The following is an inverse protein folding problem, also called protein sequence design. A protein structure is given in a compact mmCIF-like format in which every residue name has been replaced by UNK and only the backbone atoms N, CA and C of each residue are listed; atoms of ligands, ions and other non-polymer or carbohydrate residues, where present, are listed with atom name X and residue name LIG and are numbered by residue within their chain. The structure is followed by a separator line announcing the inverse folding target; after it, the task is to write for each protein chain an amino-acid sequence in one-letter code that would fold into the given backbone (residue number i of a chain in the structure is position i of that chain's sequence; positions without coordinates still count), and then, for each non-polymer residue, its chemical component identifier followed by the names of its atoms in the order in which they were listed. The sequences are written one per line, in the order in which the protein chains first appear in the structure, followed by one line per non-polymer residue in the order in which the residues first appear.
data_IF_986705088758
#
_entry.id   IF_986705088758
#
_cell.length_a   1.000
_cell.length_b   1.000
_cell.length_c   1.000
_cell.angle_alpha   90.00
_cell.angle_beta   90.00
_cell.angle_gamma   90.00
#
_symmetry.space_group_name_H-M   'P 1'
#
loop_
_entity.id
_entity.type
_entity.pdbx_description
1 polymer ?
#
# COMPACT_ATOMS: atom_id res chain seq x y z
N UNK A 1 19.63 -44.77 -53.16
CA UNK A 1 20.78 -45.18 -51.43
C UNK A 1 19.87 -44.82 -50.52
N UNK A 2 19.49 -45.85 -49.34
CA UNK A 2 18.53 -46.04 -48.62
C UNK A 2 19.56 -45.61 -47.69
N UNK A 3 19.16 -44.90 -46.73
CA UNK A 3 20.09 -45.37 -44.84
C UNK A 3 18.98 -44.54 -43.99
N UNK A 4 17.89 -44.91 -43.44
CA UNK A 4 18.25 -46.01 -42.04
C UNK A 4 18.20 -45.05 -40.68
N UNK A 5 16.91 -45.16 -40.24
CA UNK A 5 16.74 -44.94 -38.51
C UNK A 5 17.09 -45.68 -37.63
N UNK A 6 17.99 -45.09 -36.77
CA UNK A 6 18.59 -45.97 -36.01
C UNK A 6 17.80 -45.31 -34.58
N UNK A 7 17.38 -45.88 -33.67
CA UNK A 7 17.14 -46.00 -32.16
C UNK A 7 17.92 -45.47 -31.32
N UNK A 8 17.95 -44.48 -30.33
CA UNK A 8 19.01 -44.71 -28.92
C UNK A 8 18.03 -44.87 -28.14
N UNK A 9 17.79 -45.88 -27.94
CA UNK A 9 17.35 -46.42 -26.40
C UNK A 9 18.00 -45.91 -24.99
N UNK A 10 17.59 -45.48 -24.20
CA UNK A 10 18.25 -45.72 -22.19
C UNK A 10 19.70 -44.96 -22.27
N UNK A 11 19.40 -43.59 -21.56
CA UNK A 11 20.05 -43.24 -20.34
C UNK A 11 18.88 -42.27 -19.68
N UNK A 12 18.31 -42.94 -18.62
CA UNK A 12 17.72 -42.18 -17.46
C UNK A 12 18.55 -41.48 -16.76
N UNK A 13 19.40 -40.58 -16.70
CA UNK A 13 20.08 -40.01 -15.94
C UNK A 13 18.99 -39.24 -14.79
N UNK A 14 18.72 -39.49 -13.78
CA UNK A 14 18.42 -39.43 -12.01
C UNK A 14 18.90 -38.57 -11.71
N UNK A 15 19.26 -37.23 -12.18
CA UNK A 15 19.57 -35.72 -11.58
C UNK A 15 18.71 -35.72 -10.54
N UNK A 16 19.95 -36.75 -9.37
CA UNK A 16 20.08 -36.23 -8.24
C UNK A 16 20.94 -35.20 -8.19
N UNK A 17 20.25 -33.95 -7.49
CA UNK A 17 21.29 -32.65 -7.22
C UNK A 17 21.36 -32.70 -5.64
N UNK A 18 22.49 -33.69 -5.71
CA UNK A 18 23.40 -33.70 -4.48
C UNK A 18 24.14 -32.42 -4.84
N UNK A 19 24.26 -31.22 -4.27
CA UNK A 19 25.35 -30.26 -3.86
C UNK A 19 26.52 -30.81 -3.15
N UNK A 20 27.31 -30.85 -3.72
CA UNK A 20 28.95 -31.16 -2.93
C UNK A 20 28.84 -29.99 -2.00
N UNK A 21 29.15 -29.94 -0.80
CA UNK A 21 29.93 -29.40 0.21
C UNK A 21 29.47 -27.72 0.44
N UNK A 22 28.28 -27.62 1.09
CA UNK A 22 28.43 -25.86 2.37
C UNK A 22 26.99 -26.57 2.83
N UNK A 23 27.94 -26.60 4.42
CA UNK A 23 27.04 -26.81 5.12
C UNK A 23 25.63 -25.65 5.79
N UNK A 24 25.22 -25.25 5.05
CA UNK A 24 23.88 -23.82 4.66
C UNK A 24 22.47 -25.22 4.72
N UNK A 25 22.33 -25.10 6.61
CA UNK A 25 20.53 -25.78 6.66
C UNK A 25 19.50 -24.99 5.68
N UNK A 26 19.31 -26.04 5.14
CA UNK A 26 18.10 -25.89 4.08
C UNK A 26 16.90 -25.49 4.73
N UNK A 27 16.24 -24.40 4.83
CA UNK A 27 14.75 -24.45 5.71
C UNK A 27 13.78 -24.27 4.52
N UNK A 28 13.19 -24.35 3.42
CA UNK A 28 12.78 -24.67 2.57
C UNK A 28 11.62 -25.44 2.77
N UNK A 29 10.09 -25.52 2.06
CA UNK A 29 9.20 -25.76 2.45
C UNK A 29 9.05 -26.87 0.93
N UNK A 30 9.05 -27.99 0.42
CA UNK A 30 8.70 -28.99 -0.56
C UNK A 30 7.36 -29.12 -0.54
N UNK A 31 6.31 -29.67 -1.42
CA UNK A 31 5.28 -29.85 -1.91
C UNK A 31 5.48 -31.23 -2.86
N UNK A 32 5.53 -31.95 -2.59
CA UNK A 32 5.70 -33.38 -3.73
C UNK A 32 4.35 -33.69 -4.40
N UNK A 33 3.85 -33.17 -5.76
CA UNK A 33 2.66 -33.59 -5.95
C UNK A 33 2.55 -34.51 -6.99
N UNK A 34 2.09 -35.74 -6.36
CA UNK A 34 2.05 -37.23 -7.61
C UNK A 34 0.66 -37.54 -7.82
N UNK A 35 0.46 -38.63 -8.82
CA UNK A 35 -0.62 -39.23 -9.08
C UNK A 35 -1.26 -39.66 -7.75
N UNK A 36 -0.31 -40.66 -6.84
CA UNK A 36 -1.07 -40.86 -5.82
C UNK A 36 -1.16 -39.95 -4.54
N UNK A 37 -0.73 -39.00 -4.64
CA UNK A 37 -0.88 -38.29 -3.48
C UNK A 37 -0.14 -36.53 -3.40
N UNK A 38 -0.67 -36.00 -2.56
CA UNK A 38 0.35 -34.76 -1.87
C UNK A 38 1.53 -34.89 -0.34
N UNK A 39 2.39 -34.55 -0.66
CA UNK A 39 3.11 -34.84 0.23
C UNK A 39 4.19 -33.64 0.82
N UNK A 40 3.69 -33.04 2.20
CA UNK A 40 4.98 -32.06 2.42
C UNK A 40 6.07 -32.46 3.46
N UNK A 41 7.18 -32.11 2.51
CA UNK A 41 8.33 -32.32 3.61
C UNK A 41 8.73 -30.46 3.83
N UNK A 42 8.85 -30.71 4.94
CA UNK A 42 9.66 -29.64 5.87
C UNK A 42 10.60 -29.76 6.72
N UNK A 43 11.76 -29.18 6.36
CA UNK A 43 13.21 -29.72 6.76
C UNK A 43 13.45 -29.30 8.22
N UNK A 44 12.60 -29.68 10.00
CA UNK A 44 12.43 -28.77 10.71
C UNK A 44 14.02 -28.55 10.97
N UNK A 45 14.40 -27.14 11.76
CA UNK A 45 15.53 -26.67 13.05
C UNK A 45 15.15 -26.87 13.93
N UNK A 46 15.25 -27.90 14.90
CA UNK A 46 15.71 -27.30 16.32
C UNK A 46 14.77 -27.59 17.23
N UNK A 47 14.46 -28.50 17.85
CA UNK A 47 13.54 -28.37 19.28
C UNK A 47 12.82 -27.20 19.54
N UNK A 48 11.03 -28.46 18.93
CA UNK A 48 10.06 -27.38 19.62
C UNK A 48 9.31 -28.95 20.62
N UNK A 49 9.68 -28.73 22.15
CA UNK A 49 9.04 -29.68 22.69
C UNK A 49 7.58 -29.67 22.50
N UNK A 50 7.34 -30.85 21.96
CA UNK A 50 5.72 -31.30 21.77
C UNK A 50 5.19 -30.85 23.23
N UNK A 51 4.26 -29.85 23.08
CA UNK A 51 3.40 -30.25 24.86
C UNK A 51 1.85 -30.55 23.96
N UNK A 52 1.49 -31.58 23.87
CA UNK A 52 0.37 -31.87 23.33
C UNK A 52 -0.69 -31.25 24.17
N UNK A 53 -0.94 -29.86 23.08
CA UNK A 53 -2.28 -29.16 23.18
C UNK A 53 -3.63 -30.00 23.31
N UNK A 54 -3.91 -29.49 24.78
CA UNK A 54 -5.36 -30.35 25.07
C UNK A 54 -6.80 -29.91 24.52
N UNK A 55 -7.49 -31.25 24.05
CA UNK A 55 -8.59 -30.78 23.74
C UNK A 55 -9.37 -29.64 24.30
N UNK A 56 -9.24 -27.97 23.17
CA UNK A 56 -10.36 -27.09 23.65
C UNK A 56 -11.91 -27.07 22.93
N UNK A 57 -12.71 -27.67 24.09
CA UNK A 57 -13.88 -27.58 23.94
C UNK A 57 -14.09 -26.33 23.85
N UNK A 58 -14.50 -25.90 22.94
CA UNK A 58 -15.52 -24.86 22.52
C UNK A 58 -16.63 -24.54 23.17
N UNK A 59 -17.08 -23.53 24.19
CA UNK A 59 -18.55 -23.68 24.48
C UNK A 59 -18.91 -22.57 23.01
N UNK A 60 -20.69 -22.97 22.87
CA UNK A 60 -20.94 -21.91 22.21
C UNK A 60 -21.58 -21.14 23.26
N UNK A 61 -21.29 -19.92 22.84
CA UNK A 61 -21.79 -18.89 23.56
C UNK A 61 -22.54 -17.67 22.73
N UNK A 62 -23.68 -18.36 22.58
CA UNK A 62 -25.37 -17.68 21.90
C UNK A 62 -25.34 -16.40 22.36
N UNK A 63 -24.86 -15.45 21.70
CA UNK A 63 -24.85 -13.91 21.69
C UNK A 63 -25.57 -13.36 20.55
N UNK A 64 -27.36 -12.91 21.14
CA UNK A 64 -28.13 -12.58 20.40
C UNK A 64 -27.82 -11.00 20.25
N UNK A 65 -27.56 -10.75 19.00
CA UNK A 65 -27.24 -9.28 18.37
C UNK A 65 -26.94 -9.26 16.89
N UNK A 66 -28.08 -8.82 16.14
CA UNK A 66 -28.63 -8.78 14.77
C UNK A 66 -27.27 -7.67 14.15
N UNK A 67 -26.11 -7.98 13.60
CA UNK A 67 -25.88 -6.89 13.07
C UNK A 67 -25.78 -7.63 11.32
N UNK A 68 -26.53 -6.65 10.48
CA UNK A 68 -26.80 -6.85 9.03
C UNK A 68 -26.07 -8.17 8.00
N UNK A 69 -26.47 -8.88 8.17
CA UNK A 69 -25.80 -10.25 7.12
C UNK A 69 -25.20 -9.61 6.03
N UNK A 70 -24.43 -9.38 5.43
CA UNK A 70 -23.84 -9.36 4.60
C UNK A 70 -23.52 -10.89 3.79
N UNK A 71 -23.22 -10.55 2.49
CA UNK A 71 -22.66 -11.68 1.70
C UNK A 71 -21.11 -11.98 2.02
N UNK A 72 -20.67 -12.37 2.94
CA UNK A 72 -19.12 -11.85 3.66
C UNK A 72 -18.99 -13.27 3.85
N UNK A 73 -17.88 -14.19 3.27
CA UNK A 73 -17.31 -15.41 3.77
C UNK A 73 -16.96 -14.90 5.13
N UNK A 74 -16.88 -16.24 6.08
CA UNK A 74 -16.62 -16.21 7.07
C UNK A 74 -15.56 -15.63 7.58
N UNK A 75 -14.98 -14.91 8.90
CA UNK A 75 -14.16 -14.37 9.48
C UNK A 75 -12.79 -15.03 8.82
N UNK A 76 -11.43 -14.62 8.51
CA UNK A 76 -10.61 -15.40 7.60
C UNK A 76 -9.60 -16.27 8.74
N UNK A 77 -9.83 -16.01 9.97
CA UNK A 77 -9.31 -16.77 11.03
C UNK A 77 -9.79 -18.26 11.21
N UNK A 78 -11.08 -17.97 10.36
CA UNK A 78 -12.15 -19.69 10.52
C UNK A 78 -12.35 -20.24 9.22
N UNK A 79 -11.59 -19.55 7.95
CA UNK A 79 -11.62 -19.98 7.20
C UNK A 79 -10.62 -21.37 6.36
N UNK A 80 -9.53 -21.89 7.40
CA UNK A 80 -8.47 -22.40 6.60
C UNK A 80 -8.97 -23.96 7.24
N UNK A 81 -8.70 -24.72 6.68
CA UNK A 81 -8.85 -26.13 6.69
C UNK A 81 -8.04 -26.81 7.73
N UNK A 82 -8.19 -27.74 8.08
CA UNK A 82 -7.93 -28.22 9.99
C UNK A 82 -6.09 -28.52 8.92
N UNK A 83 -6.08 -29.57 7.80
CA UNK A 83 -4.54 -30.42 6.83
C UNK A 83 -4.18 -28.77 6.49
N UNK A 84 -4.45 -27.92 7.01
CA UNK A 84 -3.92 -26.68 6.25
C UNK A 84 -3.54 -25.39 7.44
N UNK A 85 -3.41 -25.43 8.92
CA UNK A 85 -3.46 -24.65 9.77
C UNK A 85 -1.55 -24.65 10.24
N UNK A 86 -0.89 -25.19 10.08
CA UNK A 86 0.42 -25.26 10.25
C UNK A 86 0.92 -24.39 9.07
N UNK A 87 0.60 -24.58 8.01
CA UNK A 87 1.18 -23.64 7.23
C UNK A 87 1.23 -22.14 7.09
N UNK A 88 -0.62 -22.29 7.17
CA UNK A 88 -1.38 -21.08 7.19
C UNK A 88 -1.06 -20.12 8.53
N UNK A 89 -0.78 -20.91 10.01
CA UNK A 89 -0.48 -20.18 11.16
C UNK A 89 1.18 -19.59 10.56
N UNK A 90 2.33 -20.24 9.75
CA UNK A 90 3.47 -19.97 9.94
C UNK A 90 3.47 -18.76 8.83
N UNK A 91 2.36 -18.93 7.91
CA UNK A 91 2.31 -17.74 7.17
C UNK A 91 2.08 -16.15 7.57
N UNK A 92 0.95 -16.50 8.09
CA UNK A 92 0.11 -15.35 9.02
C UNK A 92 1.58 -14.66 10.01
N UNK A 93 2.53 -15.47 10.62
CA UNK A 93 3.61 -15.36 11.69
C UNK A 93 4.35 -14.11 10.87
N UNK A 94 4.97 -14.86 9.51
CA UNK A 94 5.86 -14.61 8.55
C UNK A 94 5.17 -13.10 8.04
N UNK A 95 4.17 -13.23 7.92
CA UNK A 95 3.03 -11.89 6.93
C UNK A 95 2.97 -10.61 7.79
N UNK A 96 3.04 -11.14 9.26
CA UNK A 96 2.85 -10.15 10.40
C UNK A 96 3.94 -9.66 11.10
N UNK A 97 4.95 -9.65 10.76
CA UNK A 97 6.69 -8.90 11.51
C UNK A 97 6.69 -7.57 10.81
N UNK A 98 6.84 -6.97 11.79
CA UNK A 98 6.71 -5.41 11.50
C UNK A 98 8.29 -5.45 11.37
N UNK A 99 8.66 -4.65 9.82
CA UNK A 99 9.83 -4.22 9.31
C UNK A 99 10.84 -3.86 10.19
N UNK A 100 11.82 -4.55 10.31
CA UNK A 100 12.85 -3.82 11.30
C UNK A 100 13.54 -2.62 10.68
N UNK A 101 13.86 -2.12 9.22
CA UNK A 101 13.95 -1.27 8.55
C UNK A 101 12.97 -0.28 8.67
N UNK A 102 11.72 -0.30 8.50
CA UNK A 102 10.99 0.83 8.91
C UNK A 102 10.83 1.34 10.57
N UNK A 103 11.01 0.47 11.66
CA UNK A 103 11.41 1.11 12.85
C UNK A 103 12.70 1.42 13.43
N UNK A 104 13.62 0.67 12.96
CA UNK A 104 15.13 0.89 13.53
C UNK A 104 15.70 1.64 12.37
N UNK A 105 15.47 1.43 11.46
CA UNK A 105 16.42 2.07 10.43
C UNK A 105 15.82 3.69 9.99
N UNK A 106 14.15 3.78 9.15
CA UNK A 106 13.99 5.15 8.50
C UNK A 106 13.49 6.04 9.58
N UNK A 107 12.47 5.08 10.41
CA UNK A 107 12.03 6.33 11.80
C UNK A 107 13.11 6.95 12.80
N UNK A 108 14.71 5.92 13.19
CA UNK A 108 15.55 6.57 13.33
C UNK A 108 16.08 7.58 12.98
N UNK A 109 16.40 7.63 11.92
CA UNK A 109 17.24 8.53 11.03
C UNK A 109 16.40 10.01 10.09
N UNK A 110 14.74 9.90 10.13
CA UNK A 110 14.08 10.85 10.40
C UNK A 110 13.99 11.50 11.51
N UNK A 111 14.01 11.11 12.90
CA UNK A 111 14.57 11.50 14.51
C UNK A 111 15.36 12.11 14.05
N UNK A 112 16.49 11.62 13.64
CA UNK A 112 18.12 12.43 13.72
C UNK A 112 17.79 13.36 12.61
N UNK A 113 17.48 13.41 12.06
CA UNK A 113 17.31 14.51 10.57
C UNK A 113 16.66 15.93 11.41
N UNK A 114 14.95 15.77 12.34
CA UNK A 114 14.83 16.92 13.31
C UNK A 114 15.43 16.89 14.75
N UNK A 115 16.22 16.23 14.61
CA UNK A 115 16.54 16.99 16.02
C UNK A 115 18.68 17.35 15.38
N UNK A 116 18.97 17.39 14.45
CA UNK A 116 19.92 17.70 14.08
C UNK A 116 19.49 19.38 13.32
N UNK A 117 18.34 19.56 12.45
CA UNK A 117 17.46 20.98 12.29
C UNK A 117 17.43 21.26 13.21
N UNK A 118 16.56 20.95 14.87
CA UNK A 118 16.36 21.78 16.06
C UNK A 118 17.52 22.17 16.72
N UNK A 119 18.69 21.62 16.62
CA UNK A 119 20.03 21.67 17.30
C UNK A 119 20.73 22.66 16.73
N UNK A 120 21.11 22.73 15.99
CA UNK A 120 21.42 24.17 14.74
C UNK A 120 20.92 25.11 14.72
N UNK A 121 19.22 25.13 14.38
CA UNK A 121 18.36 26.03 14.67
C UNK A 121 18.29 26.98 15.96
N UNK A 122 18.87 26.69 17.24
CA UNK A 122 19.10 26.87 18.53
C UNK A 122 20.73 27.59 18.17
N UNK A 123 21.40 27.54 17.94
CA UNK A 123 23.02 27.83 17.61
C UNK A 123 22.89 29.42 16.85
N UNK A 124 21.63 30.00 16.21
CA UNK A 124 21.76 30.92 15.53
C UNK A 124 22.11 32.01 16.21
N UNK A 125 23.01 32.79 15.33
CA UNK A 125 24.40 33.54 16.73
C UNK A 125 22.78 34.85 16.41
N UNK A 126 22.52 35.68 17.24
CA UNK A 126 22.18 37.04 17.45
C UNK A 126 23.39 38.01 16.46
N UNK A 127 22.95 38.55 15.68
CA UNK A 127 23.65 40.27 15.28
C UNK A 127 22.60 41.04 15.43
N UNK A 128 24.01 42.00 15.99
CA UNK A 128 23.46 43.45 16.88
C UNK A 128 23.47 44.45 15.32
N UNK A 129 22.84 45.32 14.92
CA UNK A 129 22.53 46.19 14.34
C UNK A 129 23.16 47.23 14.83
N UNK A 130 24.24 47.91 14.36
CA UNK A 130 24.90 49.34 14.93
C UNK A 130 23.88 50.46 14.46
N UNK A 131 23.75 51.28 15.27
CA UNK A 131 22.72 52.60 15.06
C UNK A 131 23.43 53.72 15.62
N UNK A 132 23.98 54.30 13.98
CA UNK A 132 25.28 55.47 14.47
C UNK A 132 24.03 57.04 14.70
N UNK A 133 24.54 57.69 16.17
CA UNK A 133 23.79 58.72 16.56
C UNK A 133 24.51 60.12 16.81
N UNK A 134 24.44 60.89 16.46
CA UNK A 134 25.14 62.34 16.57
C UNK A 134 24.84 62.74 18.24
N UNK A 135 26.05 62.51 18.93
CA UNK A 135 26.13 63.66 20.35
C UNK A 135 26.56 64.80 20.66
N UNK A 136 26.01 65.91 21.44
CA UNK A 136 26.20 67.25 21.45
C UNK A 136 27.37 66.76 22.43
N UNK A 137 28.32 67.22 22.28
CA UNK A 137 29.54 67.18 23.09
C UNK A 137 29.70 68.22 23.80
N UNK A 138 30.09 69.72 23.03
CA UNK A 138 30.47 71.35 23.10
C UNK A 138 29.82 72.11 23.08
N UNK A 139 28.50 72.25 23.94
CA UNK A 139 27.18 73.20 23.99
C UNK A 139 26.83 74.10 25.16
N UNK A 140 28.05 75.10 25.49
CA UNK A 140 27.83 75.71 26.79
C UNK A 140 26.08 76.86 26.81
N UNK A 141 25.98 76.99 25.42
CA UNK A 141 24.93 78.17 25.49
C UNK A 141 23.86 77.50 24.39
N UNK A 142 23.83 76.54 24.20
CA UNK A 142 22.97 75.50 23.43
C UNK A 142 23.62 75.94 21.40
N UNK A 143 23.44 75.25 20.66
CA UNK A 143 23.91 75.42 19.61
C UNK A 143 22.43 75.12 18.63
N UNK A 144 22.19 75.82 17.54
CA UNK A 144 21.53 76.09 16.24
C UNK A 144 20.96 74.55 15.62
N UNK A 145 20.22 74.21 15.33
CA UNK A 145 19.37 73.37 14.48
C UNK A 145 19.26 73.70 13.13
N UNK A 146 19.86 73.53 11.76
CA UNK A 146 19.76 74.16 10.95
C UNK A 146 18.98 73.39 9.91
N UNK A 147 18.61 74.10 8.71
CA UNK A 147 17.58 73.72 7.95
C UNK A 147 18.32 72.90 6.37
N UNK A 148 19.48 73.98 6.38
CA UNK A 148 20.45 73.16 5.36
C UNK A 148 21.68 73.31 5.93
N UNK A 149 22.47 73.09 5.36
CA UNK A 149 24.30 72.92 6.01
C UNK A 149 25.07 74.33 5.90
N UNK A 150 24.62 75.33 6.26
CA UNK A 150 25.22 76.52 5.87
C UNK A 150 24.66 77.77 6.87
N UNK A 151 25.81 78.02 8.16
CA UNK A 151 25.35 79.12 8.70
C UNK A 151 24.93 80.35 8.93
N UNK A 152 24.08 80.47 7.73
CA UNK A 152 23.01 81.38 7.25
C UNK A 152 21.95 80.90 7.30
N UNK A 153 21.59 79.37 7.12
CA UNK A 153 20.62 78.92 7.07
C UNK A 153 19.29 79.26 7.96
N UNK A 154 18.40 79.28 7.71
CA UNK A 154 16.78 78.94 8.88
C UNK A 154 17.37 78.22 10.30
N UNK A 155 17.38 78.24 11.27
CA UNK A 155 17.19 77.63 12.57
C UNK A 155 15.84 76.95 12.61
N UNK A 156 15.81 75.70 12.55
CA UNK A 156 14.72 74.84 12.70
C UNK A 156 14.48 73.97 14.35
N UNK A 157 15.91 74.99 14.78
CA UNK A 157 15.67 74.39 16.43
C UNK A 157 17.09 73.93 17.01
N UNK A 158 16.68 74.21 18.69
CA UNK A 158 18.01 74.49 19.14
C UNK A 158 18.33 72.85 20.02
N UNK A 159 19.72 72.66 20.33
CA UNK A 159 20.35 71.28 20.97
C UNK A 159 20.90 71.52 21.72
N UNK A 160 20.77 71.14 23.56
CA UNK A 160 21.66 71.62 24.54
C UNK A 160 22.97 70.44 24.46
N UNK A 161 24.04 70.20 25.31
CA UNK A 161 24.66 69.91 25.46
C UNK A 161 24.48 68.33 26.28
N UNK A 162 24.91 67.26 25.73
CA UNK A 162 24.15 65.64 26.02
C UNK A 162 22.92 64.97 24.57
N UNK A 163 22.75 66.29 24.54
CA UNK A 163 21.38 65.58 23.22
C UNK A 163 22.04 64.89 22.08
N UNK A 164 21.24 63.79 21.86
CA UNK A 164 21.56 62.14 21.05
C UNK A 164 20.36 63.17 19.50
N UNK A 165 21.09 62.42 18.23
CA UNK A 165 20.40 62.80 17.00
C UNK A 165 20.26 61.50 16.70
N UNK A 166 19.66 61.16 15.46
CA UNK A 166 19.70 59.94 14.79
C UNK A 166 20.41 60.23 13.52
N UNK A 167 21.88 59.54 13.27
CA UNK A 167 23.03 59.93 11.81
C UNK A 167 21.48 59.72 10.41
N UNK A 168 21.67 60.86 9.86
CA UNK A 168 21.16 60.60 8.39
C UNK A 168 22.39 60.22 7.79
N UNK A 169 23.05 61.43 7.46
CA UNK A 169 24.21 61.70 6.82
C UNK A 169 25.68 62.27 7.60
N UNK A 170 26.63 61.72 7.10
CA UNK A 170 27.97 62.29 7.62
C UNK A 170 29.23 62.90 6.53
N UNK A 171 28.31 62.98 5.14
CA UNK A 171 29.54 63.82 3.86
C UNK A 171 29.77 64.32 3.87
N UNK A 172 28.99 65.31 4.72
CA UNK A 172 29.43 67.08 4.65
C UNK A 172 30.75 67.64 5.38
N UNK A 173 31.73 67.92 4.96
CA UNK A 173 32.70 68.24 5.85
C UNK A 173 32.75 69.16 7.13
N UNK A 174 31.38 69.74 6.77
CA UNK A 174 31.20 71.13 8.30
C UNK A 174 30.18 70.49 9.00
N UNK A 175 29.14 69.55 8.59
CA UNK A 175 27.76 69.37 9.34
C UNK A 175 27.71 67.97 9.23
N UNK A 176 26.76 67.55 9.81
CA UNK A 176 26.00 66.19 9.81
C UNK A 176 24.41 66.35 9.78
N UNK A 177 24.42 65.57 9.05
CA UNK A 177 22.39 65.45 8.59
C UNK A 177 22.11 64.52 9.51
N UNK A 178 21.19 65.05 10.41
CA UNK A 178 19.98 64.41 11.21
C UNK A 178 18.91 64.49 11.35
N UNK A 179 18.23 63.39 11.63
CA UNK A 179 16.73 63.36 11.85
C UNK A 179 16.25 64.29 13.25
N UNK A 180 15.76 65.39 13.02
CA UNK A 180 15.06 66.19 13.80
C UNK A 180 13.24 66.42 13.87
N UNK A 181 12.87 65.74 14.78
CA UNK A 181 10.94 65.58 14.07
C UNK A 181 10.67 64.87 12.99
N UNK A 182 11.06 64.02 12.91
CA UNK A 182 11.11 63.32 11.49
C UNK A 182 11.37 64.50 9.88
N UNK A 183 12.25 65.15 10.15
CA UNK A 183 12.93 66.23 8.91
C UNK A 183 14.34 65.74 9.10
N UNK A 184 15.09 66.12 7.91
CA UNK A 184 16.19 66.12 7.95
C UNK A 184 17.08 67.78 8.10
N UNK A 185 17.80 67.99 9.23
CA UNK A 185 17.93 69.10 9.55
C UNK A 185 19.59 68.75 10.10
N UNK A 186 20.40 70.05 10.21
CA UNK A 186 21.69 69.94 10.11
C UNK A 186 22.82 70.57 11.30
N UNK A 187 23.67 69.64 12.01
CA UNK A 187 24.03 70.24 13.27
C UNK A 187 25.78 70.06 12.49
N UNK A 188 26.36 71.28 13.08
CA UNK A 188 27.52 71.67 12.89
C UNK A 188 28.88 70.97 13.55
N UNK A 189 29.33 69.90 12.86
CA UNK A 189 30.62 68.76 13.44
C UNK A 189 31.49 69.44 14.63
N UNK A 190 31.38 70.67 14.20
CA UNK A 190 32.51 71.54 15.47
C UNK A 190 31.72 71.10 16.86
N UNK A 191 30.83 71.04 17.04
CA UNK A 191 29.84 71.10 18.23
C UNK A 191 29.37 69.25 18.61
N UNK A 192 29.58 68.40 17.84
CA UNK A 192 28.95 66.97 17.93
C UNK A 192 29.89 66.36 17.12
N UNK A 193 29.42 65.03 18.03
CA UNK A 193 30.23 63.94 17.69
C UNK A 193 29.10 62.51 17.29
N UNK A 194 29.83 61.55 16.34
CA UNK A 194 29.37 60.08 16.21
C UNK A 194 29.34 59.36 17.27
N UNK A 195 28.55 59.00 17.43
CA UNK A 195 28.30 57.55 18.52
C UNK A 195 27.77 56.40 17.96
N UNK A 196 28.05 55.04 18.61
CA UNK A 196 27.10 54.25 17.65
C UNK A 196 26.12 53.51 19.36
N UNK A 197 25.20 53.50 19.42
CA UNK A 197 24.12 52.31 19.75
C UNK A 197 23.96 51.64 19.08
N UNK A 198 24.28 49.93 19.66
CA UNK A 198 23.85 48.47 19.81
C UNK A 198 22.39 48.64 20.02
N UNK A 199 21.60 48.21 18.80
CA UNK A 199 20.10 48.34 18.68
C UNK A 199 20.16 46.86 19.15
N UNK A 200 18.94 46.63 20.01
CA UNK A 200 18.64 44.73 20.18
C UNK A 200 17.47 44.50 18.72
N UNK A 201 17.78 44.22 17.51
CA UNK A 201 16.99 44.16 16.36
C UNK A 201 17.57 42.71 16.54
N UNK A 202 16.77 41.91 17.02
CA UNK A 202 17.23 40.50 16.60
C UNK A 202 16.68 40.12 15.21
N UNK A 203 17.76 40.07 14.25
CA UNK A 203 17.58 39.39 13.07
C UNK A 203 18.13 37.79 13.03
N UNK A 204 17.28 36.85 13.18
CA UNK A 204 17.72 35.65 12.76
C UNK A 204 18.35 35.62 11.60
N UNK A 205 19.54 35.93 11.47
CA UNK A 205 20.24 35.43 10.24
C UNK A 205 19.58 33.93 9.54
N UNK A 206 18.80 34.05 8.75
CA UNK A 206 18.47 32.73 8.31
C UNK A 206 19.83 31.70 7.95
N UNK A 207 19.72 30.27 8.18
CA UNK A 207 20.39 29.49 8.07
C UNK A 207 21.66 29.82 7.80
N UNK A 208 22.38 31.02 8.32
CA UNK A 208 24.11 30.88 7.95
C UNK A 208 24.51 30.09 8.94
N UNK A 209 23.78 28.88 9.66
CA UNK A 209 25.06 28.15 10.50
C UNK A 209 26.27 28.19 9.93
N UNK A 210 27.74 27.61 10.45
CA UNK A 210 28.86 27.19 10.08
C UNK A 210 28.62 26.09 9.31
N UNK A 211 28.23 26.05 8.11
CA UNK A 211 27.69 24.99 6.95
C UNK A 211 28.48 23.78 6.95
N UNK A 212 29.54 23.57 7.34
CA UNK A 212 30.24 22.47 7.52
C UNK A 212 30.46 21.76 8.95
N UNK A 213 30.00 22.48 9.83
CA UNK A 213 29.05 21.35 10.96
C UNK A 213 27.81 20.37 10.56
N UNK A 214 26.98 21.29 10.25
CA UNK A 214 25.86 20.75 9.89
C UNK A 214 25.63 19.87 9.09
N UNK A 215 26.65 19.76 7.77
CA UNK A 215 26.53 19.44 6.46
C UNK A 215 27.86 18.17 6.70
N UNK A 216 28.96 18.58 7.59
CA UNK A 216 29.61 16.91 8.00
C UNK A 216 28.49 16.01 9.28
N UNK A 217 28.02 16.29 9.68
CA UNK A 217 27.14 15.50 10.68
C UNK A 217 25.49 14.93 9.95
N UNK A 218 25.23 15.71 9.31
CA UNK A 218 24.51 15.70 8.52
C UNK A 218 24.90 14.20 7.43
N UNK A 219 25.72 14.80 6.27
CA UNK A 219 26.58 13.71 5.58
C UNK A 219 26.77 12.12 6.28
N UNK A 220 27.36 12.25 7.75
CA UNK A 220 27.99 11.10 8.34
C UNK A 220 26.76 10.03 9.02
N UNK A 221 25.99 10.85 9.17
CA UNK A 221 24.15 10.40 9.82
C UNK A 221 23.54 9.86 8.39
N UNK A 222 23.29 10.53 7.71
CA UNK A 222 23.00 9.94 5.86
C UNK A 222 24.33 8.21 5.77
N UNK A 223 25.29 8.50 5.88
CA UNK A 223 26.20 6.99 5.52
C UNK A 223 25.88 6.21 6.70
N UNK A 224 25.96 6.23 7.42
CA UNK A 224 25.31 5.30 8.75
C UNK A 224 24.37 4.75 8.70
N UNK A 225 22.87 5.53 8.57
CA UNK A 225 21.67 5.39 8.29
C UNK A 225 21.26 4.39 6.68
N UNK A 226 22.51 5.15 5.86
CA UNK A 226 22.11 4.02 5.00
C UNK A 226 22.62 2.67 5.04
N UNK A 227 24.05 2.53 5.40
CA UNK A 227 24.32 1.19 5.44
C UNK A 227 23.57 0.39 6.88
N UNK A 228 22.99 0.81 7.80
CA UNK A 228 22.19 0.39 8.81
C UNK A 228 20.93 0.17 8.00
N UNK A 229 19.83 0.80 7.12
CA UNK A 229 18.95 0.26 6.42
C UNK A 229 19.04 -0.84 5.41
N UNK A 230 20.42 -0.92 4.77
CA UNK A 230 20.82 -1.98 4.11
C UNK A 230 20.79 -3.56 4.94
N UNK A 231 21.77 -3.19 6.21
CA UNK A 231 21.73 -4.25 6.93
C UNK A 231 20.01 -5.09 7.10
N UNK A 232 19.44 -3.67 8.14
CA UNK A 232 18.21 -4.28 8.29
C UNK A 232 16.87 -4.47 7.40
N UNK A 233 17.36 -4.26 5.95
CA UNK A 233 16.49 -4.88 4.55
C UNK A 233 16.85 -6.60 4.33
N UNK A 234 18.20 -6.67 4.36
CA UNK A 234 18.56 -7.77 4.45
C UNK A 234 18.17 -8.47 5.30
N UNK A 235 18.31 -8.48 6.96
CA UNK A 235 18.02 -9.09 7.61
C UNK A 235 15.96 -9.87 7.47
N UNK A 236 15.28 -8.22 7.53
CA UNK A 236 14.07 -8.52 7.21
C UNK A 236 13.60 -9.35 6.30
N UNK A 237 14.83 -9.73 4.84
CA UNK A 237 14.26 -10.16 3.98
C UNK A 237 14.57 -11.70 3.92
N UNK A 238 15.43 -11.90 5.21
CA UNK A 238 15.65 -13.44 5.53
C UNK A 238 14.15 -13.84 6.84
N UNK A 239 13.74 -12.74 7.79
CA UNK A 239 13.07 -12.98 8.93
C UNK A 239 11.56 -13.37 8.48
N UNK A 240 11.42 -12.61 6.88
CA UNK A 240 9.90 -12.91 6.40
C UNK A 240 9.70 -13.23 5.17
N UNK A 241 11.02 -14.68 4.88
CA UNK A 241 11.23 -15.31 4.00
C UNK A 241 10.50 -16.89 4.10
N UNK A 242 9.78 -16.76 3.00
CA UNK A 242 8.94 -17.67 2.91
C UNK A 242 8.75 -18.59 1.71
N UNK A 243 9.20 -19.41 1.27
CA UNK A 243 9.95 -20.01 0.44
C UNK A 243 8.91 -21.45 0.41
N UNK A 244 7.93 -22.03 -1.00
CA UNK A 244 7.57 -23.35 -1.16
C UNK A 244 7.98 -23.66 -2.65
N UNK A 245 8.14 -24.48 -2.41
CA UNK A 245 8.96 -25.33 -3.97
C UNK A 245 7.82 -26.43 -4.14
N UNK A 246 7.43 -26.58 -5.81
CA UNK A 246 6.57 -27.79 -6.13
C UNK A 246 7.73 -28.27 -6.82
N UNK A 247 7.23 -30.00 -6.50
CA UNK A 247 7.75 -31.04 -7.39
C UNK A 247 6.77 -31.94 -7.96
N UNK A 248 6.41 -32.24 -8.99
CA UNK A 248 5.54 -32.37 -9.98
C UNK A 248 5.75 -33.11 -10.85
N UNK A 249 5.61 -34.76 -10.63
CA UNK A 249 6.08 -35.63 -12.12
C UNK A 249 4.94 -35.10 -13.43
N UNK A 250 5.31 -35.76 -14.64
CA UNK A 250 5.25 -35.25 -15.50
C UNK A 250 3.70 -35.40 -15.89
N UNK A 251 3.29 -36.11 -15.17
CA UNK A 251 2.06 -36.39 -15.49
C UNK A 251 0.80 -34.87 -14.76
N UNK A 252 1.06 -34.43 -13.14
CA UNK A 252 0.72 -33.58 -12.53
C UNK A 252 1.53 -32.08 -13.31
N UNK A 253 2.73 -32.37 -14.34
CA UNK A 253 3.17 -30.72 -14.51
C UNK A 253 2.32 -30.68 -15.80
N UNK A 254 1.59 -31.19 -16.26
CA UNK A 254 0.90 -31.16 -17.73
C UNK A 254 -0.49 -30.43 -17.31
N UNK A 255 -1.07 -31.20 -16.09
CA UNK A 255 -2.30 -30.53 -15.69
C UNK A 255 -2.50 -29.35 -14.97
N UNK A 256 -0.98 -28.89 -14.33
CA UNK A 256 -0.77 -27.90 -13.76
C UNK A 256 -0.33 -26.43 -15.00
N UNK A 257 -0.39 -27.42 -16.09
CA UNK A 257 -0.29 -26.01 -17.51
C UNK A 257 -1.35 -25.95 -17.73
N UNK A 258 -2.61 -27.04 -17.97
CA UNK A 258 -3.87 -26.60 -18.24
C UNK A 258 -4.35 -25.80 -17.37
N UNK A 259 -4.17 -26.00 -15.74
CA UNK A 259 -4.44 -24.91 -14.75
C UNK A 259 -4.55 -23.38 -15.07
N UNK A 260 -2.99 -23.15 -15.55
CA UNK A 260 -2.84 -22.12 -15.86
C UNK A 260 -3.71 -21.49 -16.97
N UNK A 261 -3.96 -22.25 -18.01
CA UNK A 261 -4.20 -22.37 -19.54
C UNK A 261 -5.81 -22.09 -19.09
N UNK A 262 -6.61 -22.62 -18.47
CA UNK A 262 -7.60 -22.47 -18.21
C UNK A 262 -8.03 -21.00 -17.11
N UNK A 263 -7.35 -21.23 -15.91
CA UNK A 263 -7.68 -19.41 -15.29
C UNK A 263 -7.24 -18.31 -16.35
N UNK A 264 -6.54 -18.42 -17.73
CA UNK A 264 -5.99 -17.52 -18.14
C UNK A 264 -7.75 -17.05 -19.19
N UNK A 265 -8.28 -18.10 -19.29
CA UNK A 265 -9.49 -17.25 -20.29
C UNK A 265 -10.72 -16.06 -19.71
N UNK A 266 -9.82 -16.27 -17.69
CA UNK A 266 -11.12 -15.20 -17.39
C UNK A 266 -10.60 -13.37 -17.76
N UNK A 267 -8.72 -13.69 -18.01
CA UNK A 267 -8.58 -12.49 -18.22
C UNK A 267 -8.99 -11.91 -19.50
N UNK A 268 -9.59 -12.53 -20.21
CA UNK A 268 -10.43 -11.87 -21.79
C UNK A 268 -11.59 -11.48 -21.72
N UNK A 269 -12.03 -11.73 -20.70
CA UNK A 269 -13.62 -10.77 -19.88
C UNK A 269 -12.86 -9.60 -19.86
N UNK A 270 -13.50 -8.37 -20.51
CA UNK A 270 -12.97 -6.94 -20.51
C UNK A 270 -13.66 -6.66 -19.15
N UNK A 271 -14.56 -6.77 -18.69
CA UNK A 271 -14.88 -5.96 -17.27
C UNK A 271 -15.29 -7.78 -16.50
N UNK A 272 -14.71 -7.63 -15.31
CA UNK A 272 -14.97 -8.49 -14.12
C UNK A 272 -15.10 -7.80 -12.74
N UNK A 273 -16.66 -8.34 -12.20
CA UNK A 273 -17.14 -7.62 -11.43
C UNK A 273 -16.71 -8.32 -10.17
N UNK A 274 -17.27 -7.77 -8.84
CA UNK A 274 -17.53 -8.75 -7.33
C UNK A 274 -18.89 -8.35 -7.16
N UNK A 275 -19.96 -9.04 -6.93
CA UNK A 275 -21.29 -8.54 -6.06
C UNK A 275 -21.01 -8.15 -5.01
N UNK A 276 -21.33 -6.99 -4.65
CA UNK A 276 -21.61 -6.64 -2.80
C UNK A 276 -22.69 -6.70 -2.52
N UNK A 277 -23.38 -7.69 -1.24
CA UNK A 277 -24.71 -7.26 -1.05
C UNK A 277 -25.66 -7.42 -2.20
N UNK A 278 -26.77 -8.25 -1.31
CA UNK A 278 -28.19 -7.78 -2.55
C UNK A 278 -29.15 -7.30 -1.45
N UNK A 279 -29.92 -5.99 -1.48
CA UNK A 279 -30.69 -5.59 -0.82
C UNK A 279 -32.10 -6.25 -1.90
N UNK A 280 -32.95 -6.92 -1.08
CA UNK A 280 -34.56 -7.09 -1.64
C UNK A 280 -35.37 -5.73 -1.79
N UNK A 281 -35.53 -5.02 -2.51
CA UNK A 281 -35.89 -3.59 -2.63
C UNK A 281 -37.52 -4.02 -2.93
N UNK A 282 -38.37 -3.40 -2.04
CA UNK A 282 -39.96 -3.73 -2.39
C UNK A 282 -40.45 -2.95 -3.57
N UNK A 283 -39.69 -1.57 -3.60
CA UNK A 283 -39.94 -0.98 -4.83
C UNK A 283 -39.58 -1.35 -6.57
N UNK A 284 -40.77 -2.21 -6.77
CA UNK A 284 -40.62 -2.75 -8.25
C UNK A 284 -40.58 -1.82 -9.03
N UNK A 285 -41.08 -0.34 -9.00
CA UNK A 285 -41.24 0.40 -10.00
C UNK A 285 -40.24 1.53 -10.12
N UNK A 286 -39.17 1.10 -8.90
CA UNK A 286 -37.95 2.63 -9.27
C UNK A 286 -36.64 1.32 -9.81
N UNK A 287 -36.65 0.52 -9.85
CA UNK A 287 -35.55 -0.33 -10.23
C UNK A 287 -35.57 -1.23 -11.53
N UNK A 288 -36.09 -0.71 -12.29
CA UNK A 288 -36.44 -0.79 -13.67
C UNK A 288 -37.31 -2.56 -13.74
N UNK A 289 -37.87 -2.81 -12.73
CA UNK A 289 -38.20 -3.76 -12.76
C UNK A 289 -37.23 -5.19 -12.19
N UNK A 290 -36.13 -5.27 -11.78
CA UNK A 290 -35.29 -5.76 -11.01
C UNK A 290 -35.62 -5.95 -9.31
N UNK A 291 -36.10 -7.64 -9.16
CA UNK A 291 -36.53 -7.75 -7.79
C UNK A 291 -35.29 -7.75 -6.84
N UNK A 292 -34.28 -7.88 -6.88
CA UNK A 292 -33.31 -7.36 -6.23
C UNK A 292 -32.24 -6.26 -6.74
N UNK A 293 -31.83 -5.78 -5.66
CA UNK A 293 -30.77 -4.58 -6.11
C UNK A 293 -29.20 -5.24 -5.68
N UNK A 294 -28.89 -5.09 -6.71
CA UNK A 294 -27.00 -5.77 -6.51
C UNK A 294 -26.21 -4.43 -7.09
N UNK A 295 -25.75 -4.14 -5.93
CA UNK A 295 -24.59 -3.54 -6.00
C UNK A 295 -23.42 -4.26 -6.16
N UNK A 296 -22.71 -3.85 -7.38
CA UNK A 296 -21.25 -4.21 -7.97
C UNK A 296 -20.72 -3.87 -8.32
N UNK A 297 -19.33 -3.89 -7.50
CA UNK A 297 -17.88 -3.20 -8.35
C UNK A 297 -16.64 -3.56 -9.03
N UNK A 298 -16.40 -3.51 -9.98
CA UNK A 298 -14.84 -4.22 -10.82
C UNK A 298 -14.02 -4.33 -9.74
N UNK A 299 -13.62 -5.44 -9.70
CA UNK A 299 -12.60 -6.56 -9.64
C UNK A 299 -11.17 -5.19 -9.53
N UNK A 300 -10.23 -5.51 -8.25
CA UNK A 300 -8.77 -5.00 -8.41
C UNK A 300 -8.27 -5.01 -9.48
N UNK A 301 -8.32 -5.89 -9.92
CA UNK A 301 -7.27 -6.99 -10.90
C UNK A 301 -7.22 -8.61 -10.70
N UNK A 302 -7.16 -9.04 -11.81
CA UNK A 302 -6.86 -10.11 -11.94
C UNK A 302 -5.60 -10.90 -12.81
N UNK A 303 -4.61 -11.27 -12.27
CA UNK A 303 -3.37 -11.86 -12.67
C UNK A 303 -3.15 -12.92 -12.58
N UNK A 304 -2.33 -13.86 -14.04
CA UNK A 304 -1.71 -15.06 -14.22
C UNK A 304 -1.18 -15.45 -13.52
N UNK A 305 0.31 -14.62 -12.88
CA UNK A 305 0.97 -15.03 -12.05
C UNK A 305 0.85 -13.86 -10.81
N UNK A 306 0.53 -14.26 -9.99
CA UNK A 306 0.98 -12.91 -8.30
C UNK A 306 1.41 -13.66 -6.98
N UNK A 307 2.05 -13.59 -6.38
CA UNK A 307 2.69 -14.34 -5.39
C UNK A 307 1.92 -13.65 -3.87
N UNK A 308 1.56 -14.07 -2.90
CA UNK A 308 0.96 -13.47 -2.06
C UNK A 308 1.71 -12.40 -1.15
N UNK A 309 2.84 -11.99 -1.40
CA UNK A 309 4.05 -10.90 -0.52
C UNK A 309 4.91 -11.31 -1.42
N UNK A 310 5.69 -9.78 -1.36
CA UNK A 310 6.93 -9.60 -1.60
C UNK A 310 8.23 -10.99 -1.73
N UNK A 311 8.24 -11.21 -0.46
CA UNK A 311 9.14 -11.84 0.33
C UNK A 311 8.23 -13.81 0.13
N UNK A 312 7.77 -13.63 -0.96
CA UNK A 312 7.26 -15.43 -1.11
C UNK A 312 7.57 -15.46 -2.51
N UNK A 313 8.50 -16.89 -1.98
CA UNK A 313 9.08 -17.50 -3.24
C UNK A 313 8.65 -19.13 -3.27
N UNK A 314 8.20 -18.19 -5.10
CA UNK A 314 8.39 -20.16 -5.20
C UNK A 314 8.57 -20.75 -6.51
N UNK A 315 8.51 -21.61 -7.71
CA UNK A 315 8.76 -22.39 -8.91
C UNK A 315 7.55 -22.40 -9.80
N UNK A 316 6.60 -21.86 -9.22
CA UNK A 316 5.27 -21.97 -9.82
C UNK A 316 4.56 -20.43 -10.05
N UNK A 317 4.10 -20.58 -10.85
CA UNK A 317 3.40 -19.06 -11.67
C UNK A 317 1.50 -19.22 -10.37
N UNK A 318 1.29 -18.31 -9.95
CA UNK A 318 0.09 -18.45 -9.32
C UNK A 318 -0.84 -17.21 -10.05
N UNK A 319 -2.09 -18.32 -10.10
CA UNK A 319 -2.93 -17.31 -10.32
C UNK A 319 -3.86 -16.61 -9.52
N UNK A 320 -4.41 -15.31 -9.46
CA UNK A 320 -5.07 -14.23 -8.62
C UNK A 320 -6.08 -13.42 -9.27
N UNK A 321 -7.07 -13.62 -7.86
CA UNK A 321 -7.99 -12.37 -8.49
C UNK A 321 -7.98 -11.57 -6.83
N UNK A 322 -8.10 -10.19 -7.41
CA UNK A 322 -7.66 -9.47 -6.01
C UNK A 322 -9.05 -8.85 -6.24
N UNK A 323 -10.10 -8.84 -4.76
CA UNK A 323 -11.17 -8.41 -4.72
C UNK A 323 -11.45 -7.19 -4.32
N UNK A 324 -12.11 -6.53 -3.45
CA UNK A 324 -11.99 -5.46 -2.65
C UNK A 324 -11.05 -5.25 -1.87
N UNK A 325 -11.64 -6.17 -0.62
CA UNK A 325 -10.79 -6.86 0.78
C UNK A 325 -10.51 -8.18 0.95
N UNK A 326 -10.52 -9.09 -0.46
CA UNK A 326 -10.05 -10.26 -0.50
C UNK A 326 -9.11 -10.58 -1.20
N UNK A 327 -8.00 -10.79 -1.47
CA UNK A 327 -7.01 -11.24 -2.58
C UNK A 327 -7.44 -13.42 -2.45
N UNK A 328 -7.69 -13.83 -3.68
CA UNK A 328 -7.62 -14.93 -4.08
C UNK A 328 -6.37 -15.76 -5.02
N UNK A 329 -5.76 -16.19 -4.15
CA UNK A 329 -4.14 -17.18 -4.94
C UNK A 329 -4.47 -18.55 -4.93
N UNK A 330 -4.47 -19.09 -6.05
CA UNK A 330 -5.04 -20.40 -6.49
C UNK A 330 -3.46 -21.23 -6.81
N UNK A 331 -3.32 -21.71 -5.97
CA UNK A 331 -1.86 -22.42 -5.55
C UNK A 331 -2.58 -24.07 -6.42
N UNK A 332 -1.65 -25.02 -6.69
CA UNK A 332 -2.08 -26.05 -7.36
C UNK A 332 -3.06 -27.05 -6.79
N UNK A 333 -3.11 -27.27 -5.34
CA UNK A 333 -3.90 -27.71 -4.55
C UNK A 333 -5.13 -27.32 -3.69
N UNK A 334 -5.10 -26.13 -4.01
CA UNK A 334 -5.59 -24.80 -2.99
C UNK A 334 -5.95 -24.13 -3.16
N UNK A 335 -6.56 -23.41 -2.47
CA UNK A 335 -7.35 -21.64 -2.61
C UNK A 335 -6.69 -21.11 -1.54
N UNK A 336 -5.18 -20.52 -1.38
CA UNK A 336 -5.06 -19.47 -0.65
C UNK A 336 -5.86 -17.77 -0.46
N UNK A 337 -6.58 -17.29 0.82
CA UNK A 337 -7.72 -16.17 0.65
C UNK A 337 -6.28 -15.22 1.51
N UNK A 338 -6.29 -13.90 1.14
CA UNK A 338 -5.83 -12.86 2.12
C UNK A 338 -6.81 -11.91 2.03
N UNK A 339 -6.98 -11.45 3.65
CA UNK A 339 -7.70 -10.58 4.04
C UNK A 339 -6.87 -9.91 5.44
N UNK A 340 -7.15 -8.34 4.55
CA UNK A 340 -6.25 -7.58 5.87
C UNK A 340 -4.92 -8.11 6.87
N UNK A 341 -4.17 -8.25 5.63
CA UNK A 341 -2.63 -9.30 5.99
C UNK A 341 -3.10 -10.58 6.42
N UNK A 342 -4.04 -11.26 6.79
CA UNK A 342 -4.42 -12.24 7.39
C UNK A 342 -4.85 -13.27 6.30
N UNK A 343 -4.15 -14.54 6.55
CA UNK A 343 -3.99 -15.48 5.56
C UNK A 343 -4.92 -16.74 5.82
N UNK A 344 -5.32 -17.83 5.19
CA UNK A 344 -6.55 -18.35 5.04
C UNK A 344 -6.61 -19.63 4.08
N UNK A 345 -6.55 -20.94 3.99
CA UNK A 345 -6.81 -21.72 2.81
C UNK A 345 -7.61 -22.98 2.92
N UNK A 346 -8.19 -22.78 1.72
CA UNK A 346 -8.93 -24.05 1.58
C UNK A 346 -8.62 -25.61 0.23
N UNK A 347 -8.61 -26.36 0.61
CA UNK A 347 -8.70 -27.39 -0.51
C UNK A 347 -9.32 -27.52 -1.60
N UNK A 348 -9.24 -27.92 -2.59
CA UNK A 348 -10.27 -28.02 -3.84
C UNK A 348 -10.95 -29.05 -3.94
N UNK A 349 -10.93 -30.41 -2.71
CA UNK A 349 -11.48 -30.96 -2.68
C UNK A 349 -13.21 -30.32 -1.31
N UNK A 350 -12.92 -29.39 -1.01
CA UNK A 350 -13.73 -28.23 -0.56
C UNK A 350 -14.44 -27.49 -0.56
N UNK A 351 -14.12 -27.41 -1.93
CA UNK A 351 -14.43 -25.89 -2.50
C UNK A 351 -15.47 -26.35 -3.77
N UNK A 352 -16.28 -25.52 -3.82
CA UNK A 352 -17.34 -25.14 -5.08
C UNK A 352 -17.28 -24.35 -5.85
N UNK A 353 -17.38 -23.91 -6.94
CA UNK A 353 -17.28 -22.31 -7.86
C UNK A 353 -18.61 -23.02 -8.55
N UNK A 354 -19.88 -22.49 -8.70
CA UNK A 354 -20.95 -23.08 -9.53
C UNK A 354 -21.35 -21.80 -10.04
N UNK A 355 -21.43 -22.25 -11.36
CA UNK A 355 -21.54 -21.28 -12.72
C UNK A 355 -22.94 -21.00 -13.22
N UNK A 356 -23.54 -19.82 -13.48
CA UNK A 356 -24.88 -19.40 -14.03
C UNK A 356 -24.95 -18.31 -14.75
N UNK A 357 -25.70 -18.42 -15.55
CA UNK A 357 -26.03 -17.11 -16.83
C UNK A 357 -27.19 -16.09 -16.51
N UNK A 358 -26.77 -14.53 -15.91
CA UNK A 358 -27.40 -14.17 -15.22
C UNK A 358 -27.85 -13.00 -16.52
N UNK A 359 -29.62 -12.84 -16.49
CA UNK A 359 -29.78 -11.51 -16.98
C UNK A 359 -29.53 -10.33 -16.49
N UNK A 360 -28.66 -9.15 -16.59
CA UNK A 360 -28.45 -7.91 -15.85
C UNK A 360 -28.67 -6.65 -16.30
N UNK A 361 -29.24 -6.07 -15.65
CA UNK A 361 -29.63 -4.44 -16.47
C UNK A 361 -28.68 -3.65 -16.50
N UNK A 362 -27.97 -3.37 -17.84
CA UNK A 362 -26.96 -2.21 -17.70
C UNK A 362 -27.27 -0.25 -17.38
N UNK A 363 -27.09 -0.42 -16.42
CA UNK A 363 -27.12 1.10 -16.26
C UNK A 363 -25.75 2.15 -17.25
N UNK A 364 -24.60 1.64 -16.83
CA UNK A 364 -23.52 1.55 -17.37
C UNK A 364 -23.29 1.86 -18.40
N UNK A 365 -21.63 2.41 -19.15
CA UNK A 365 -21.14 2.03 -20.26
C UNK A 365 -20.71 0.47 -20.86
N UNK A 366 -21.77 -0.22 -21.54
CA UNK A 366 -21.87 -1.04 -21.56
C UNK A 366 -20.37 -1.84 -22.62
N UNK A 367 -19.92 -3.08 -22.01
CA UNK A 367 -18.62 -3.71 -22.09
C UNK A 367 -18.62 -4.46 -23.46
N UNK A 368 -17.78 -4.10 -24.34
CA UNK A 368 -17.94 -4.38 -25.57
C UNK A 368 -17.85 -5.88 -25.77
N UNK A 369 -17.74 -6.69 -25.10
CA UNK A 369 -18.05 -8.18 -25.14
C UNK A 369 -18.96 -8.74 -24.55
N UNK A 370 -19.93 -7.63 -23.98
CA UNK A 370 -21.37 -8.13 -23.39
C UNK A 370 -22.48 -8.18 -24.46
N UNK A 371 -22.65 -9.44 -24.28
CA UNK A 371 -24.33 -9.56 -25.19
C UNK A 371 -25.55 -9.21 -24.80
N UNK A 372 -26.35 -8.49 -25.49
CA UNK A 372 -27.49 -7.75 -25.40
C UNK A 372 -28.38 -8.50 -25.21
N UNK A 373 -29.19 -9.60 -24.25
CA UNK A 373 -30.32 -10.02 -24.72
C UNK A 373 -32.05 -9.73 -24.72
N UNK A 374 -31.92 -8.07 -24.37
CA UNK A 374 -33.28 -7.93 -24.64
C UNK A 374 -32.88 -5.78 -24.19
N UNK A 375 -34.31 -5.16 -23.81
CA UNK A 375 -34.11 -4.11 -23.36
C UNK A 375 -35.40 -3.62 -22.34
N UNK A 376 -35.13 -2.98 -21.41
CA UNK A 376 -36.08 -2.49 -20.69
C UNK A 376 -35.98 -0.94 -20.47
N UNK A 377 -36.99 -0.45 -19.31
CA UNK A 377 -37.19 0.55 -19.79
C UNK A 377 -36.28 1.22 -18.01
N UNK A 378 -35.80 2.11 -17.86
CA UNK A 378 -35.66 2.86 -16.51
C UNK A 378 -36.58 2.57 -15.63
N UNK A 379 -37.97 3.17 -15.84
CA UNK A 379 -38.94 3.03 -15.01
C UNK A 379 -40.20 2.64 -15.67
N UNK A 380 -40.63 1.67 -15.05
CA UNK A 380 -41.86 1.01 -15.79
C UNK A 380 -43.52 0.79 -14.78
N UNK A 381 -44.53 0.80 -15.85
CA UNK A 381 -45.24 0.76 -15.23
C UNK A 381 -45.54 -0.77 -14.30
N UNK A 382 -46.72 -1.31 -13.67
CA UNK A 382 -46.68 -2.12 -13.11
C UNK A 382 -47.18 -3.34 -14.45
N UNK A 383 -47.30 -3.09 -15.32
CA UNK A 383 -47.35 -3.85 -16.90
C UNK A 383 -46.38 -4.20 -17.25
N UNK A 384 -45.68 -3.58 -17.00
CA UNK A 384 -43.89 -3.34 -17.77
C UNK A 384 -43.81 -2.76 -18.79
N UNK A 385 -44.71 -1.42 -19.03
CA UNK A 385 -45.04 -0.35 -20.01
C UNK A 385 -44.07 0.52 -19.74
N UNK A 386 -43.06 1.31 -20.62
CA UNK A 386 -42.81 2.82 -20.22
C UNK A 386 -43.71 3.88 -19.18
N UNK A 387 -43.13 4.04 -18.17
CA UNK A 387 -44.15 5.04 -17.46
C UNK A 387 -43.56 6.46 -18.19
N UNK A 388 -44.53 7.12 -18.88
CA UNK A 388 -44.12 8.35 -19.33
C UNK A 388 -44.51 9.62 -18.30
N UNK A 389 -44.78 9.53 -17.36
CA UNK A 389 -44.44 10.33 -16.60
C UNK A 389 -43.54 11.18 -15.82
N UNK A 390 -42.31 10.17 -16.14
CA UNK A 390 -40.64 10.37 -16.09
C UNK A 390 -39.98 11.03 -17.59
N UNK A 391 -40.15 12.21 -17.17
CA UNK A 391 -39.17 12.71 -18.61
C UNK A 391 -37.64 12.12 -19.10
N UNK A 392 -36.99 11.48 -18.04
CA UNK A 392 -35.72 11.11 -18.26
C UNK A 392 -36.12 9.54 -18.18
N UNK A 393 -36.92 8.89 -18.89
CA UNK A 393 -37.37 7.58 -19.08
C UNK A 393 -36.58 6.70 -20.37
N UNK A 394 -34.91 6.55 -20.24
CA UNK A 394 -34.60 5.93 -21.01
C UNK A 394 -34.82 4.57 -21.10
N UNK A 395 -34.02 3.82 -22.40
CA UNK A 395 -34.37 2.21 -22.18
C UNK A 395 -33.17 1.65 -21.83
N UNK A 396 -32.79 0.52 -21.51
CA UNK A 396 -31.70 0.09 -20.64
C UNK A 396 -31.41 -1.18 -21.10
N UNK A 397 -29.96 -1.77 -21.70
CA UNK A 397 -30.02 -2.74 -22.07
C UNK A 397 -29.80 -3.87 -21.13
N UNK A 398 -30.31 -5.45 -21.34
CA UNK A 398 -30.42 -6.41 -20.61
C UNK A 398 -28.94 -7.31 -21.29
N UNK A 399 -28.47 -7.36 -20.26
CA UNK A 399 -27.01 -8.53 -20.84
C UNK A 399 -26.80 -9.41 -20.01
N UNK A 400 -26.69 -10.45 -21.02
CA UNK A 400 -26.37 -11.74 -20.53
C UNK A 400 -24.62 -11.85 -19.85
N UNK A 401 -24.95 -11.93 -18.85
CA UNK A 401 -23.52 -12.15 -17.83
C UNK A 401 -23.26 -13.22 -17.35
N UNK A 402 -22.03 -13.95 -17.15
CA UNK A 402 -21.92 -15.26 -16.12
C UNK A 402 -21.31 -14.77 -15.00
N UNK A 403 -22.24 -15.82 -13.90
CA UNK A 403 -22.37 -15.32 -12.59
C UNK A 403 -21.23 -16.61 -11.67
N UNK A 404 -20.39 -16.37 -11.15
CA UNK A 404 -19.71 -17.89 -10.59
C UNK A 404 -19.15 -17.70 -8.85
N UNK A 405 -20.26 -18.70 -8.44
CA UNK A 405 -20.13 -18.36 -6.41
C UNK A 405 -19.35 -19.00 -5.99
N UNK A 406 -18.04 -18.94 -5.34
CA UNK A 406 -17.32 -19.51 -5.18
C UNK A 406 -17.81 -19.76 -3.20
N UNK A 407 -17.80 -21.23 -2.76
CA UNK A 407 -18.06 -21.58 -1.73
C UNK A 407 -17.51 -22.56 -1.06
N UNK A 408 -16.97 -22.48 0.16
CA UNK A 408 -16.86 -23.60 0.78
C UNK A 408 -17.28 -24.09 2.15
N UNK A 409 -17.41 -25.27 3.21
CA UNK A 409 -17.56 -26.10 3.84
C UNK A 409 -16.74 -24.95 5.28
N UNK A 410 -15.85 -24.53 5.16
CA UNK A 410 -15.17 -23.33 6.52
C UNK A 410 -15.99 -21.94 6.05
N UNK A 411 -16.73 -21.68 5.21
CA UNK A 411 -17.10 -20.51 5.17
C UNK A 411 -17.04 -19.66 3.93
N UNK A 412 -16.03 -19.70 2.99
CA UNK A 412 -15.71 -19.17 2.22
C UNK A 412 -17.03 -18.91 1.17
N UNK A 413 -17.35 -16.95 0.66
CA UNK A 413 -18.58 -17.04 0.04
C UNK A 413 -18.50 -16.18 -0.74
N UNK A 414 -17.94 -16.08 -1.65
CA UNK A 414 -17.71 -14.85 -3.07
C UNK A 414 -18.23 -14.91 -4.70
N UNK A 415 -18.96 -14.15 -4.67
CA UNK A 415 -19.36 -14.32 -6.13
C UNK A 415 -18.93 -12.84 -6.78
N UNK A 416 -18.33 -13.48 -7.83
CA UNK A 416 -17.63 -12.79 -9.11
C UNK A 416 -18.50 -12.71 -10.34
N UNK A 417 -18.23 -11.49 -11.42
CA UNK A 417 -19.70 -11.70 -12.68
C UNK A 417 -18.52 -11.42 -13.90
N UNK A 418 -18.64 -11.68 -14.61
CA UNK A 418 -17.93 -11.72 -16.04
C UNK A 418 -18.78 -11.25 -16.83
N UNK A 419 -18.26 -9.88 -17.97
CA UNK A 419 -18.93 -9.67 -18.95
C UNK A 419 -19.03 -10.45 -20.19
N UNK A 420 -18.26 -10.49 -20.80
CA UNK A 420 -17.90 -11.96 -21.41
C UNK A 420 -18.79 -13.31 -20.66
N UNK A 421 -19.44 -13.86 -21.28
CA UNK A 421 -20.00 -15.25 -21.10
C UNK A 421 -19.44 -16.22 -20.93
N UNK A 422 -19.04 -17.32 -19.82
CA UNK A 422 -18.23 -18.44 -19.50
C UNK A 422 -17.14 -18.27 -19.53
N UNK A 423 -16.48 -17.30 -19.89
CA UNK A 423 -14.62 -16.56 -19.10
C UNK A 423 -14.30 -17.21 -18.26
N UNK A 424 -15.35 -18.12 -16.59
CA UNK A 424 -14.13 -18.86 -16.17
C UNK A 424 -15.01 -20.21 -15.90
N UNK A 425 -15.98 -20.43 -16.80
CA UNK A 425 -16.52 -21.83 -16.57
C UNK A 425 -15.56 -23.04 -17.06
N UNK A 426 -14.56 -22.98 -18.20
CA UNK A 426 -13.46 -23.95 -18.16
C UNK A 426 -12.37 -23.96 -16.99
N UNK A 427 -12.14 -22.51 -16.24
CA UNK A 427 -11.41 -23.27 -14.86
C UNK A 427 -12.64 -23.43 -13.36
N UNK A 428 -13.98 -23.88 -13.49
CA UNK A 428 -14.48 -23.77 -12.20
C UNK A 428 -14.75 -25.37 -12.36
N UNK A 429 -14.64 -25.91 -13.76
CA UNK A 429 -14.91 -27.28 -14.34
C UNK A 429 -13.41 -27.78 -14.02
N UNK A 430 -11.96 -27.34 -13.91
CA UNK A 430 -10.92 -27.78 -13.85
C UNK A 430 -10.58 -27.66 -12.19
N UNK A 431 -11.44 -26.97 -11.77
CA UNK A 431 -10.87 -26.92 -9.98
C UNK A 431 -11.77 -28.26 -9.58
N UNK A 432 -13.36 -28.57 -9.96
CA UNK A 432 -13.76 -29.88 -9.37
C UNK A 432 -13.43 -30.81 -9.67
N UNK A 433 -12.62 -31.04 -10.81
CA UNK A 433 -12.21 -32.15 -11.35
C UNK A 433 -11.05 -32.48 -10.37
N UNK A 434 -10.02 -31.66 -9.74
CA UNK A 434 -8.78 -31.55 -8.98
C UNK A 434 -9.29 -32.00 -7.56
N UNK A 435 -10.70 -31.61 -7.00
CA UNK A 435 -11.53 -32.04 -6.01
C UNK A 435 -12.22 -33.02 -6.04
N UNK A 436 -12.18 -33.50 -7.09
CA UNK A 436 -12.59 -34.99 -7.34
C UNK A 436 -11.82 -35.75 -6.91
N UNK A 437 -10.76 -35.72 -7.57
CA UNK A 437 -8.97 -36.29 -7.45
C UNK A 437 -8.31 -36.62 -5.80
N UNK A 438 -8.65 -35.22 -5.55
CA UNK A 438 -8.49 -34.99 -3.79
C UNK A 438 -9.16 -35.92 -3.21
N UNK A 439 -10.32 -36.07 -3.15
CA UNK A 439 -11.21 -36.98 -2.62
C UNK A 439 -11.22 -38.01 -2.57
N UNK A 440 -10.50 -38.99 -4.08
CA UNK A 440 -10.23 -40.05 -4.62
C UNK A 440 -8.43 -40.89 -3.58
N UNK A 441 -8.17 -39.63 -3.63
CA UNK A 441 -6.88 -39.79 -2.55
C UNK A 441 -6.82 -40.02 -1.08
N UNK A 442 -7.68 -38.89 -0.82
CA UNK A 442 -8.26 -38.53 0.45
C UNK A 442 -8.88 -40.21 1.14
N UNK A 443 -9.46 -40.91 0.69
CA UNK A 443 -10.55 -42.20 0.71
C UNK A 443 -9.30 -43.45 0.72
N UNK A 444 -8.66 -43.34 -0.47
CA UNK A 444 -7.68 -44.46 -0.11
C UNK A 444 -6.59 -44.51 0.71
N UNK A 445 -6.32 -43.60 0.96
CA UNK A 445 -5.69 -43.29 2.11
C UNK A 445 -6.36 -43.92 3.62
N UNK A 446 -7.18 -43.06 3.55
CA UNK A 446 -8.30 -43.93 4.96
C UNK A 446 -8.59 -45.64 5.05
N UNK A 447 -8.18 -45.95 3.74
CA UNK A 447 -8.66 -47.21 3.25
C UNK A 447 -7.59 -48.04 3.95
N UNK A 448 -6.29 -47.54 3.82
CA UNK A 448 -5.03 -48.61 4.04
C UNK A 448 -4.26 -48.22 5.39
#
# INVERSE_FOLDING_TARGET
MNWSFRKSTNAISSFEMTHPGTNKKDTRTYVNLRADGIYYRKKITGDISYTPSQPHTYYQQGDDNITQHTITSAPVDQLTDIDSKDFIDELNIKSSRSSYLNWFGILPAILFCIFLIAHYNRIAKVTYDKKYIVTIKEAKTGINIRLNPDKKSAVVGGALEGDKFDLVDSTNTNWYEINHGGMNAYVSREFAAIDSLNINKRTYSGFEVESDSFIKWFLAGMLFFSLLCYQLKKIDKKRMLTEIYYDMDESIAEVYEKFIVHFSELTQSKRVWQYLHSQYSNSYKYNAGAGKLITRIGVKSVYNDKKPSSTFITNVKIPNINLRNTQLYFFPERLIIKRNNHFAAVFYKSLTIDSKITRFIEEEPLSPDAIVVGHTWKYLNKNGTPDRRFNDNRQLPICSYSEYTIRSNSGVHEIITTSKRGAFDSFTHFIAAIGKFQNRIANALSES
#
